data_IF_240472080445
#
_entry.id   IF_240472080445
#
_cell.length_a   1.000
_cell.length_b   1.000
_cell.length_c   1.000
_cell.angle_alpha   90.00
_cell.angle_beta   90.00
_cell.angle_gamma   90.00
#
_symmetry.space_group_name_H-M   'P 1'
#
loop_
_entity.id
_entity.type
_entity.pdbx_description
1 polymer ?
#
# COMPACT_ATOMS: atom_id res chain seq x y z
N UNK A 1 -3.76 17.78 -9.26
CA UNK A 1 -3.13 17.90 -8.45
C UNK A 1 -2.22 16.50 -8.60
N UNK A 2 -0.70 16.71 -9.14
CA UNK A 2 -0.37 15.32 -10.21
C UNK A 2 0.66 15.27 -8.75
N UNK A 3 0.07 14.20 -8.23
CA UNK A 3 1.29 13.02 -7.30
C UNK A 3 2.36 12.58 -8.51
N UNK A 4 3.49 13.15 -8.13
CA UNK A 4 4.73 12.93 -8.73
C UNK A 4 5.89 12.28 -7.89
N UNK A 5 6.14 11.07 -8.47
CA UNK A 5 7.33 10.49 -7.52
C UNK A 5 8.82 10.80 -8.02
N UNK A 6 9.65 11.00 -7.02
CA UNK A 6 11.30 10.99 -7.12
C UNK A 6 11.51 9.07 -6.82
N UNK A 7 11.79 8.13 -8.41
CA UNK A 7 11.65 6.78 -7.95
C UNK A 7 13.63 6.85 -7.48
N UNK A 8 13.50 6.16 -6.75
CA UNK A 8 15.18 5.77 -6.86
C UNK A 8 14.61 4.47 -6.44
N UNK A 9 14.38 3.89 -7.91
CA UNK A 9 14.97 2.42 -8.43
C UNK A 9 16.21 1.78 -7.61
N UNK A 10 16.21 0.85 -6.46
CA UNK A 10 17.04 -0.36 -6.08
C UNK A 10 16.49 -1.55 -6.37
N UNK A 11 16.84 -1.80 -7.48
CA UNK A 11 16.23 -3.08 -8.05
C UNK A 11 17.47 -4.09 -7.51
N UNK A 12 16.84 -4.44 -6.56
CA UNK A 12 17.73 -6.21 -6.16
C UNK A 12 16.60 -7.54 -6.71
N UNK A 13 17.41 -7.89 -7.75
CA UNK A 13 16.67 -8.84 -8.87
C UNK A 13 17.99 -9.94 -7.63
N UNK A 14 16.71 -10.79 -6.92
CA UNK A 14 16.98 -11.92 -5.69
C UNK A 14 16.84 -13.23 -6.49
N UNK A 15 16.56 -14.30 -7.18
CA UNK A 15 16.51 -14.93 -7.86
C UNK A 15 15.46 -14.97 -8.67
N UNK A 16 15.52 -15.85 -9.58
CA UNK A 16 14.44 -15.42 -11.50
C UNK A 16 13.52 -15.52 -10.53
N UNK A 17 11.88 -14.80 -10.77
CA UNK A 17 10.92 -14.86 -10.59
C UNK A 17 10.53 -14.09 -9.75
N UNK A 18 11.17 -12.93 -8.76
CA UNK A 18 10.63 -12.17 -7.42
C UNK A 18 11.47 -11.25 -7.36
N UNK A 19 10.81 -9.94 -7.35
CA UNK A 19 11.52 -8.55 -7.67
C UNK A 19 10.91 -7.78 -6.11
N UNK A 20 12.34 -7.11 -5.72
CA UNK A 20 11.44 -6.45 -4.39
C UNK A 20 11.80 -4.68 -4.63
N UNK A 21 10.72 -3.79 -4.90
CA UNK A 21 11.12 -2.67 -5.17
C UNK A 21 11.01 -2.18 -4.18
N UNK A 22 11.83 -0.54 -4.28
CA UNK A 22 11.03 0.41 -2.90
C UNK A 22 10.62 1.83 -3.94
N UNK A 23 9.61 2.42 -3.14
CA UNK A 23 9.51 3.87 -3.93
C UNK A 23 8.81 4.60 -3.16
N UNK A 24 9.58 5.71 -2.70
CA UNK A 24 8.92 7.20 -2.32
C UNK A 24 7.59 7.66 -3.10
N UNK A 25 6.97 7.91 -1.93
CA UNK A 25 5.88 9.01 -2.12
C UNK A 25 6.24 10.17 -0.97
N UNK A 26 5.45 11.19 -1.47
CA UNK A 26 5.44 12.36 -1.12
C UNK A 26 4.04 12.99 -0.49
N UNK A 27 3.56 13.70 0.53
CA UNK A 27 2.88 13.74 1.23
C UNK A 27 2.33 15.10 0.38
N UNK A 28 1.08 15.01 -0.42
CA UNK A 28 0.53 16.33 -0.67
C UNK A 28 0.29 17.49 -0.26
N UNK A 29 0.99 18.77 -0.69
CA UNK A 29 1.07 19.47 0.45
C UNK A 29 1.51 19.92 1.98
N UNK A 30 2.45 18.81 2.11
CA UNK A 30 3.10 18.03 3.53
C UNK A 30 1.69 18.15 4.32
N UNK A 31 0.40 17.94 3.68
CA UNK A 31 -1.10 17.60 5.11
C UNK A 31 -0.66 16.19 5.57
N UNK A 32 0.07 15.32 5.22
CA UNK A 32 0.70 14.12 6.00
C UNK A 32 2.21 13.63 6.64
N UNK A 33 1.81 13.69 8.06
CA UNK A 33 3.47 13.05 8.26
C UNK A 33 3.70 11.46 8.77
N UNK A 34 5.20 11.11 7.99
CA UNK A 34 5.87 12.12 7.28
C UNK A 34 5.92 12.45 5.92
N UNK A 35 6.39 13.45 5.95
CA UNK A 35 5.97 14.16 4.16
C UNK A 35 6.97 13.20 3.58
N UNK A 36 7.54 12.13 3.27
CA UNK A 36 8.17 11.10 3.19
C UNK A 36 7.82 9.75 3.40
N UNK A 37 6.79 9.40 2.49
CA UNK A 37 6.70 7.68 3.05
C UNK A 37 7.73 7.14 2.18
N UNK A 38 7.89 5.82 2.43
CA UNK A 38 8.60 4.65 1.58
C UNK A 38 7.91 3.16 1.58
N UNK A 39 7.67 3.10 0.33
CA UNK A 39 7.13 1.71 0.28
C UNK A 39 7.35 0.48 -0.12
N UNK A 40 7.43 -0.83 0.50
CA UNK A 40 8.05 -1.87 -0.58
C UNK A 40 7.36 -2.56 -0.92
N UNK A 41 7.56 -3.17 -2.25
CA UNK A 41 6.73 -3.90 -3.44
C UNK A 41 7.62 -5.18 -3.21
N UNK A 42 6.91 -6.06 -2.98
CA UNK A 42 7.47 -7.44 -3.56
C UNK A 42 6.05 -7.88 -4.98
N UNK A 43 6.93 -8.63 -5.59
CA UNK A 43 6.99 -9.14 -6.91
C UNK A 43 7.30 -10.13 -7.54
N UNK A 44 6.29 -10.64 -7.63
CA UNK A 44 5.92 -12.21 -7.79
C UNK A 44 5.98 -12.65 -8.97
N UNK A 45 6.76 -13.17 -9.65
CA UNK A 45 6.32 -13.50 -11.32
C UNK A 45 6.29 -14.78 -11.22
N UNK A 46 5.24 -15.84 -12.35
CA UNK A 46 5.11 -17.25 -12.02
C UNK A 46 6.24 -17.31 -13.34
N UNK A 47 6.09 -18.98 -13.57
CA UNK A 47 7.11 -19.00 -15.03
C UNK A 47 6.58 -18.70 -16.09
N UNK A 48 4.98 -19.21 -16.30
CA UNK A 48 4.57 -18.77 -17.74
C UNK A 48 3.12 -17.55 -17.18
N UNK A 49 3.48 -16.24 -17.15
CA UNK A 49 2.51 -14.97 -16.86
C UNK A 49 1.53 -15.29 -17.64
N UNK A 50 0.45 -15.06 -17.10
CA UNK A 50 -1.08 -14.67 -17.63
C UNK A 50 -1.15 -13.58 -18.30
N UNK A 51 -1.16 -13.20 -19.75
CA UNK A 51 -1.36 -11.36 -19.86
C UNK A 51 -2.25 -10.80 -19.71
N UNK A 52 -2.27 -9.53 -19.41
CA UNK A 52 -3.13 -8.73 -19.61
C UNK A 52 -3.88 -8.51 -17.69
N UNK A 53 -3.68 -9.43 -16.65
CA UNK A 53 -3.43 -9.23 -15.41
C UNK A 53 -2.56 -9.43 -14.61
N UNK A 54 -2.84 -8.39 -13.18
CA UNK A 54 -2.12 -8.46 -12.11
C UNK A 54 -2.67 -8.29 -10.92
N UNK A 55 -2.53 -9.04 -9.76
CA UNK A 55 -3.31 -8.72 -8.53
C UNK A 55 -2.41 -8.08 -7.57
N UNK A 56 -3.03 -7.12 -7.11
CA UNK A 56 -2.54 -6.38 -5.88
C UNK A 56 -2.99 -7.02 -4.66
N UNK A 57 -2.16 -7.14 -3.39
CA UNK A 57 -2.69 -7.51 -2.50
C UNK A 57 -2.01 -6.41 -1.30
N UNK A 58 -2.84 -5.57 -0.59
CA UNK A 58 -2.37 -4.81 0.31
C UNK A 58 -2.33 -5.53 1.58
N UNK A 59 -1.13 -5.48 2.08
CA UNK A 59 -0.65 -6.36 3.34
C UNK A 59 0.19 -5.20 4.56
N UNK A 60 -0.66 -5.62 5.60
CA UNK A 60 -0.05 -4.28 6.29
C UNK A 60 0.84 -5.17 7.55
N UNK A 61 2.04 -4.86 7.88
CA UNK A 61 3.30 -5.74 8.65
C UNK A 61 3.42 -4.26 10.06
N UNK A 62 2.76 -4.47 11.16
CA UNK A 62 2.66 -4.12 12.22
C UNK A 62 4.35 -3.89 11.71
N UNK A 63 4.81 -2.41 12.09
CA UNK A 63 5.92 -1.89 11.47
C UNK A 63 6.73 -2.83 13.00
N UNK A 64 8.10 -2.70 13.29
CA UNK A 64 9.05 -3.03 13.59
C UNK A 64 8.89 -2.35 15.59
N UNK A 65 7.88 -1.46 15.38
CA UNK A 65 7.87 -0.71 16.61
C UNK A 65 6.36 -1.32 17.06
N UNK A 66 5.60 -1.91 16.32
CA UNK A 66 4.84 -3.19 17.64
C UNK A 66 5.46 -4.06 17.60
N UNK A 67 6.02 -4.40 18.77
CA UNK A 67 6.35 -5.35 19.68
C UNK A 67 5.16 -6.27 20.14
N UNK A 68 4.10 -6.36 19.35
CA UNK A 68 3.52 -7.63 19.12
C UNK A 68 3.36 -8.92 18.26
N UNK A 69 4.23 -9.09 19.41
CA UNK A 69 5.07 -11.22 18.70
C UNK A 69 3.59 -11.97 17.84
N UNK A 70 2.48 -11.51 18.42
CA UNK A 70 1.17 -12.25 18.51
C UNK A 70 0.46 -11.93 16.88
N UNK A 71 1.30 -10.64 16.03
CA UNK A 71 0.58 -10.25 14.42
C UNK A 71 1.15 -11.19 13.53
N UNK A 72 0.14 -11.91 13.47
CA UNK A 72 0.76 -12.69 11.71
C UNK A 72 -0.23 -12.36 10.74
N UNK A 73 0.43 -11.66 9.33
CA UNK A 73 -0.06 -10.93 8.45
C UNK A 73 -0.84 -11.89 7.91
N UNK A 74 -2.16 -11.59 7.49
CA UNK A 74 -3.30 -12.06 6.77
C UNK A 74 -2.55 -12.92 5.29
N UNK A 75 -1.81 -12.10 4.90
CA UNK A 75 -1.12 -12.85 3.65
C UNK A 75 0.36 -13.14 3.58
N UNK A 76 1.12 -14.20 3.75
CA UNK A 76 2.63 -14.28 4.01
C UNK A 76 3.04 -14.77 2.60
N UNK A 77 4.56 -14.97 2.66
CA UNK A 77 5.24 -15.37 1.23
C UNK A 77 4.95 -16.70 0.59
N UNK A 78 4.71 -17.22 1.70
CA UNK A 78 4.34 -19.32 1.13
C UNK A 78 2.94 -18.53 0.17
N UNK A 79 2.11 -17.71 0.72
CA UNK A 79 0.92 -18.05 0.65
C UNK A 79 0.93 -16.90 -1.32
N UNK A 80 1.56 -15.85 -0.99
CA UNK A 80 1.96 -15.47 -2.46
C UNK A 80 1.99 -15.57 -3.61
N UNK A 81 3.01 -16.58 -3.02
CA UNK A 81 3.93 -17.84 -4.13
C UNK A 81 2.86 -18.46 -4.37
N UNK A 82 2.45 -19.65 -3.65
CA UNK A 82 1.32 -20.71 -3.83
C UNK A 82 0.08 -19.56 -5.02
N UNK A 83 -0.45 -18.46 -4.65
CA UNK A 83 -1.59 -17.65 -5.18
C UNK A 83 -1.23 -17.61 -6.43
N UNK A 84 0.54 -17.36 -6.79
CA UNK A 84 1.30 -16.70 -8.31
C UNK A 84 1.55 -17.99 -8.82
N UNK A 85 1.99 -19.30 -8.48
CA UNK A 85 2.17 -20.51 -9.07
C UNK A 85 0.50 -21.17 -9.48
N UNK A 86 -0.29 -20.81 -8.67
CA UNK A 86 -2.02 -21.54 -9.14
C UNK A 86 -2.44 -20.98 -10.10
N UNK A 87 -2.66 -19.66 -9.97
CA UNK A 87 -3.35 -18.78 -10.56
C UNK A 87 -2.40 -18.46 -11.75
N UNK A 88 -1.19 -18.50 -12.11
CA UNK A 88 -0.62 -18.24 -13.16
C UNK A 88 -0.25 -16.16 -13.39
N UNK A 89 -1.01 -15.62 -12.11
CA UNK A 89 -1.13 -13.96 -12.21
C UNK A 89 0.49 -13.62 -12.16
N UNK A 90 0.81 -12.67 -12.05
CA UNK A 90 1.73 -11.80 -11.54
C UNK A 90 1.27 -11.08 -10.35
N UNK A 91 2.39 -11.82 -8.59
CA UNK A 91 1.09 -11.10 -7.87
C UNK A 91 1.83 -9.90 -7.15
N UNK A 92 1.61 -8.84 -6.69
CA UNK A 92 2.38 -7.58 -6.04
C UNK A 92 1.81 -7.54 -4.82
N UNK A 93 2.26 -7.82 -3.80
CA UNK A 93 1.99 -7.59 -2.53
C UNK A 93 3.12 -5.49 -1.96
N UNK A 94 1.94 -4.94 -1.51
CA UNK A 94 2.09 -3.23 -0.73
C UNK A 94 2.39 -4.10 0.48
N UNK A 95 3.98 -3.84 1.03
CA UNK A 95 4.07 -4.00 2.79
C UNK A 95 3.96 -2.57 2.83
N UNK A 96 3.76 -2.52 3.77
CA UNK A 96 3.48 -0.78 4.95
C UNK A 96 2.72 0.41 4.29
N UNK A 97 1.72 0.07 3.78
CA UNK A 97 0.79 0.99 3.05
C UNK A 97 1.21 2.57 3.41
N UNK A 98 0.52 2.41 5.42
CA UNK A 98 0.46 3.44 6.26
C UNK A 98 2.24 3.04 6.89
N UNK A 99 2.74 4.04 7.32
CA UNK A 99 3.93 4.22 8.00
C UNK A 99 3.52 4.63 9.46
N UNK A 100 4.07 4.08 10.31
CA UNK A 100 3.28 4.44 11.80
C UNK A 100 3.13 5.57 12.05
N UNK A 101 3.00 6.74 11.30
CA UNK A 101 3.45 7.96 12.21
C UNK A 101 2.50 9.10 11.83
N UNK A 102 1.56 8.59 11.22
CA UNK A 102 0.05 9.28 10.63
C UNK A 102 -0.76 10.20 11.90
N UNK A 103 0.40 10.27 12.63
CA UNK A 103 -0.32 11.08 14.24
C UNK A 103 -0.72 12.63 13.74
N UNK A 104 -1.99 13.10 13.44
CA UNK A 104 -2.05 14.43 13.60
C UNK A 104 -1.23 15.34 14.36
N UNK A 105 -0.30 16.44 14.02
CA UNK A 105 1.02 17.07 14.94
C UNK A 105 0.03 17.76 16.08
N UNK A 106 -0.81 18.22 16.03
CA UNK A 106 -1.73 18.99 16.97
C UNK A 106 -2.35 17.97 18.03
N UNK A 107 -2.63 16.85 17.74
CA UNK A 107 -3.08 15.69 19.12
C UNK A 107 -2.45 15.35 20.06
N UNK A 108 -2.14 15.68 21.58
CA UNK A 108 -1.44 15.00 21.96
C UNK A 108 -1.93 13.15 22.36
N UNK A 109 -3.09 13.31 22.51
CA UNK A 109 -3.50 11.83 22.29
C UNK A 109 -3.08 10.95 21.13
N UNK A 110 -1.65 9.94 21.73
CA UNK A 110 -1.07 9.04 21.18
C UNK A 110 -2.13 8.21 21.37
N UNK A 111 -3.25 7.24 20.37
CA UNK A 111 -3.99 6.06 20.50
C UNK A 111 -3.04 5.06 20.92
N UNK A 112 -3.46 4.22 22.16
CA UNK A 112 -2.56 3.73 22.53
C UNK A 112 -2.17 2.40 21.84
N UNK A 113 -1.43 1.54 22.43
CA UNK A 113 -1.13 0.36 21.38
C UNK A 113 -1.95 -0.72 21.72
N UNK A 114 -3.07 -0.78 21.64
CA UNK A 114 -4.41 -1.81 21.72
C UNK A 114 -5.84 -1.03 20.44
N UNK A 115 -5.50 -0.09 19.79
CA UNK A 115 -6.13 0.85 19.09
C UNK A 115 -5.53 0.43 17.52
N UNK A 116 -6.95 -0.39 16.83
CA UNK A 116 -6.72 -0.95 15.56
C UNK A 116 -6.62 0.39 14.49
N UNK A 117 -6.22 -0.11 13.80
CA UNK A 117 -6.36 0.54 12.02
C UNK A 117 -7.88 1.15 11.87
N UNK A 118 -8.27 0.62 12.46
CA UNK A 118 -9.71 1.29 12.40
C UNK A 118 -10.20 1.84 13.10
N UNK A 119 -9.42 2.64 14.16
CA UNK A 119 -9.65 3.73 15.30
C UNK A 119 -9.23 4.83 14.75
N UNK A 120 -8.18 4.75 13.58
CA UNK A 120 -7.02 5.64 13.19
C UNK A 120 -7.82 6.23 12.31
N UNK A 121 -8.56 5.16 11.60
CA UNK A 121 -9.52 5.76 10.10
C UNK A 121 -10.55 6.65 10.78
N UNK A 122 -11.46 6.10 11.26
CA UNK A 122 -12.34 6.96 12.11
C UNK A 122 -12.21 8.13 12.84
N UNK A 123 -10.79 7.97 13.44
CA UNK A 123 -10.62 9.23 14.27
C UNK A 123 -10.07 10.34 12.96
N UNK A 124 -9.41 10.32 12.03
CA UNK A 124 -9.18 11.19 10.64
C UNK A 124 -10.39 11.42 10.32
N UNK A 125 -11.31 10.52 9.91
CA UNK A 125 -12.38 11.52 9.21
C UNK A 125 -12.96 11.81 10.75
N UNK A 126 -13.28 11.97 11.48
CA UNK A 126 -14.14 12.66 12.87
C UNK A 126 -12.94 13.90 12.67
N UNK A 127 -11.95 14.21 12.72
CA UNK A 127 -10.79 15.26 12.36
C UNK A 127 -11.53 16.05 11.63
N UNK A 128 -11.26 15.34 10.21
CA UNK A 128 -11.76 15.99 8.51
C UNK A 128 -12.98 16.51 8.73
N UNK A 129 -13.99 15.79 9.25
CA UNK A 129 -15.43 16.12 9.41
C UNK A 129 -15.89 17.59 10.33
N UNK A 130 -14.79 17.51 11.10
CA UNK A 130 -14.92 18.52 12.07
C UNK A 130 -14.62 19.81 12.09
N UNK A 131 -13.60 19.92 11.22
CA UNK A 131 -12.49 21.32 10.86
C UNK A 131 -11.98 20.82 9.13
N UNK A 132 -12.34 20.65 8.20
CA UNK A 132 -11.88 20.17 6.72
C UNK A 132 -11.11 21.71 6.66
N UNK A 133 -11.18 22.58 7.20
CA UNK A 133 -9.75 23.56 6.86
C UNK A 133 -8.46 23.05 7.51
N UNK A 134 -8.68 22.23 8.54
CA UNK A 134 -7.75 21.53 8.95
C UNK A 134 -7.41 20.59 8.40
N UNK A 135 -6.13 20.59 7.29
CA UNK A 135 -5.16 19.63 6.60
C UNK A 135 -4.95 18.22 7.05
N UNK A 136 -6.01 17.78 8.16
CA UNK A 136 -5.67 16.04 8.06
C UNK A 136 -6.50 15.55 7.09
N UNK A 137 -6.28 14.72 6.58
CA UNK A 137 -6.53 13.85 5.66
C UNK A 137 -7.24 12.37 5.90
N UNK A 138 -8.23 11.66 5.65
CA UNK A 138 -8.21 10.49 6.37
C UNK A 138 -7.47 9.25 5.57
N UNK A 139 -7.05 8.50 6.91
CA UNK A 139 -5.73 8.13 6.03
C UNK A 139 -6.07 6.93 5.16
N UNK A 140 -7.42 5.91 4.62
CA UNK A 140 -7.72 5.49 3.66
C UNK A 140 -7.92 6.21 2.54
N UNK A 141 -7.30 8.11 2.12
CA UNK A 141 -6.99 8.46 1.20
C UNK A 141 -5.60 8.27 0.49
N UNK A 142 -4.47 8.62 1.42
CA UNK A 142 -2.52 8.61 0.98
C UNK A 142 -2.66 6.70 1.16
N UNK A 143 -3.41 5.77 1.32
CA UNK A 143 -3.46 4.87 1.13
C UNK A 143 -4.00 4.65 -0.24
N UNK A 144 -4.90 5.28 -0.56
CA UNK A 144 -5.30 4.71 -1.90
C UNK A 144 -4.26 5.47 -2.89
N UNK A 145 -3.75 6.56 -2.60
CA UNK A 145 -2.80 7.19 -3.69
C UNK A 145 -1.55 6.41 -3.58
N UNK A 146 -0.86 5.43 -2.82
CA UNK A 146 -0.27 4.35 -2.92
C UNK A 146 -0.38 3.38 -3.69
N UNK A 147 -1.62 2.80 -3.76
CA UNK A 147 -2.31 1.44 -4.60
C UNK A 147 -2.05 2.04 -6.02
N UNK A 148 -2.67 3.23 -6.39
CA UNK A 148 -2.81 3.78 -7.48
C UNK A 148 -1.09 4.36 -8.36
N UNK A 149 -0.40 5.17 -7.25
CA UNK A 149 1.19 4.67 -7.68
C UNK A 149 1.78 3.51 -7.85
N UNK A 150 1.66 2.86 -7.58
CA UNK A 150 1.67 1.20 -7.73
C UNK A 150 1.29 0.71 -8.89
N UNK A 151 0.05 0.87 -9.15
CA UNK A 151 -0.47 0.07 -10.61
C UNK A 151 0.27 0.93 -11.89
N UNK A 152 0.73 2.46 -11.31
CA UNK A 152 1.29 3.28 -12.48
C UNK A 152 2.89 2.76 -12.78
N UNK A 153 3.32 2.46 -11.22
CA UNK A 153 4.69 1.91 -11.16
C UNK A 153 4.83 0.94 -11.82
N UNK A 154 3.84 -0.11 -11.73
CA UNK A 154 4.26 -1.97 -12.05
C UNK A 154 3.30 -1.94 -13.78
N UNK A 155 2.35 -0.67 -14.14
CA UNK A 155 2.48 -0.90 -15.61
C UNK A 155 3.72 -0.22 -16.82
N UNK A 156 4.78 0.18 -16.13
CA UNK A 156 5.67 0.87 -16.37
C UNK A 156 6.37 -0.52 -16.30
N UNK A 157 6.66 -1.20 -15.45
CA UNK A 157 7.81 -2.05 -15.64
C UNK A 157 7.69 -3.38 -16.08
N UNK A 158 6.30 -3.65 -15.66
CA UNK A 158 5.62 -4.50 -15.83
C UNK A 158 5.40 -4.64 -17.48
N UNK A 159 5.59 -3.80 -18.35
CA UNK A 159 5.15 -3.59 -20.05
C UNK A 159 5.41 -4.98 -20.61
N UNK A 160 6.37 -5.51 -20.65
CA UNK A 160 6.95 -7.11 -21.19
C UNK A 160 5.84 -8.22 -21.00
N UNK A 161 4.85 -8.02 -19.82
CA UNK A 161 4.28 -9.17 -19.92
C UNK A 161 2.58 -8.51 -20.34
N UNK A 162 2.36 -7.12 -20.99
CA UNK A 162 1.19 -6.57 -21.37
C UNK A 162 0.00 -6.80 -20.17
N UNK A 163 0.35 -6.18 -19.27
CA UNK A 163 -0.46 -5.97 -17.87
C UNK A 163 -1.46 -4.59 -18.14
N UNK A 164 -2.31 -5.06 -18.45
CA UNK A 164 -3.90 -3.58 -18.61
C UNK A 164 -4.62 -3.95 -17.29
N UNK A 165 -5.07 -4.63 -16.94
CA UNK A 165 -5.70 -4.56 -15.91
C UNK A 165 -5.26 -5.19 -14.45
N UNK A 166 -5.90 -4.61 -13.44
CA UNK A 166 -5.42 -4.62 -11.59
C UNK A 166 -6.50 -5.25 -11.51
N UNK A 167 -5.98 -6.44 -10.33
CA UNK A 167 -7.04 -6.60 -9.30
C UNK A 167 -6.53 -6.42 -8.26
N UNK A 168 -7.36 -5.96 -6.82
CA UNK A 168 -7.04 -5.02 -6.13
C UNK A 168 -7.76 -5.96 -4.58
N UNK A 169 -6.56 -6.16 -3.75
CA UNK A 169 -7.45 -7.36 -2.64
C UNK A 169 -6.87 -6.54 -1.36
N UNK A 170 -7.83 -6.57 -0.46
CA UNK A 170 -7.50 -6.60 1.31
C UNK A 170 -8.02 -7.05 2.11
N UNK A 171 -7.82 -7.39 3.62
CA UNK A 171 -8.68 -7.28 4.36
C UNK A 171 -9.07 -6.15 5.15
N UNK A 172 -10.21 -6.04 5.84
CA UNK A 172 -10.93 -4.69 6.42
C UNK A 172 -10.79 -3.48 6.00
N UNK A 173 -9.72 -2.71 6.57
CA UNK A 173 -9.65 -1.07 6.15
C UNK A 173 -8.44 -1.08 4.89
N UNK A 174 -7.95 -2.17 4.13
CA UNK A 174 -7.10 -2.43 3.20
C UNK A 174 -8.33 -3.04 2.00
N UNK A 175 -9.42 -3.55 2.59
CA UNK A 175 -10.48 -3.94 1.33
C UNK A 175 -11.48 -2.39 1.43
N UNK A 176 -11.20 -1.48 2.00
CA UNK A 176 -12.03 -0.19 1.98
C UNK A 176 -11.09 0.74 0.83
N UNK A 177 -9.36 0.63 0.87
CA UNK A 177 -8.93 0.96 0.01
C UNK A 177 -8.85 0.35 -1.09
N UNK A 178 -8.98 -0.72 -1.21
CA UNK A 178 -9.01 -1.17 -2.37
C UNK A 178 -10.31 -1.27 -3.56
N UNK A 179 -11.56 -1.22 -2.57
CA UNK A 179 -12.91 -0.36 -2.96
C UNK A 179 -12.36 1.13 -3.13
N UNK A 180 -11.69 2.16 -2.60
CA UNK A 180 -11.39 3.29 -3.22
C UNK A 180 -10.69 3.59 -4.43
N UNK A 181 -9.51 2.37 -4.40
CA UNK A 181 -8.55 2.45 -5.23
C UNK A 181 -9.70 2.21 -6.67
N UNK A 182 -10.54 1.60 -6.87
CA UNK A 182 -11.38 1.09 -7.85
C UNK A 182 -12.16 2.26 -8.27
N UNK A 183 -12.52 2.73 -7.67
CA UNK A 183 -12.94 4.25 -8.09
C UNK A 183 -12.30 5.41 -8.62
N UNK A 184 -10.89 5.38 -8.13
CA UNK A 184 -10.01 6.46 -8.94
C UNK A 184 -9.03 5.95 -9.75
N UNK A 185 -9.50 4.69 -10.32
CA UNK A 185 -8.82 3.95 -11.45
C UNK A 185 -9.49 4.66 -13.01
N UNK A 186 -10.57 5.05 -12.95
CA UNK A 186 -10.98 5.92 -13.86
C UNK A 186 -10.33 7.00 -14.54
#
# INVERSE_FOLDING_TARGET
MTWGPDVETNLAISSANHLKVRFIQQSPEKLVSPQTCRHNLDIYIPTIPKPKYALIIIIINSGDSYNNKNFSPDFNKKMLIDITERTNVIVISINNIVNNYVISNDDKTFLNENDQQYDFIARNWSLFMNNPERRVLPLDIPMTAVVLQTIRFTKQELKKWNIKKFIVSGVSAQGFTAWLASIGLC
#
